data_IF_186940611311
#
_entry.id   IF_186940611311
#
_cell.length_a   1.000
_cell.length_b   1.000
_cell.length_c   1.000
_cell.angle_alpha   90.00
_cell.angle_beta   90.00
_cell.angle_gamma   90.00
#
_symmetry.space_group_name_H-M   'P 1'
#
loop_
_entity.id
_entity.type
_entity.pdbx_description
1 polymer ?
#
# COMPACT_ATOMS: atom_id res chain seq x y z
N UNK A 1 0.63 -2.48 21.35
CA UNK A 1 1.13 -1.43 21.12
C UNK A 1 -0.32 -1.12 20.47
N UNK A 2 -0.54 -0.01 20.38
CA UNK A 2 -1.76 0.40 19.66
C UNK A 2 -2.51 0.16 18.22
N UNK A 3 -1.41 -0.25 17.43
CA UNK A 3 -1.23 -1.08 16.17
C UNK A 3 -1.92 -2.64 16.36
N UNK A 4 -1.68 -3.07 17.41
CA UNK A 4 -2.38 -4.42 17.34
C UNK A 4 -3.89 -4.48 18.38
N UNK A 5 -4.07 -3.61 18.76
CA UNK A 5 -5.22 -3.29 19.60
C UNK A 5 -5.70 -4.63 20.59
N UNK A 6 -6.63 -4.30 21.41
CA UNK A 6 -6.83 -5.77 22.23
C UNK A 6 -7.38 -6.56 21.33
N UNK A 7 -6.87 -8.34 21.99
CA UNK A 7 -7.21 -9.51 21.18
C UNK A 7 -6.92 -9.27 19.09
N UNK A 8 -5.89 -8.49 19.24
CA UNK A 8 -5.27 -8.40 17.42
C UNK A 8 -6.56 -7.69 17.04
N UNK A 9 -7.52 -7.27 17.73
CA UNK A 9 -8.56 -6.13 16.33
C UNK A 9 -7.99 -5.67 15.54
N UNK A 10 -7.04 -4.67 15.98
CA UNK A 10 -6.88 -3.60 14.82
C UNK A 10 -6.09 -4.19 13.64
N UNK A 11 -4.94 -5.65 14.20
CA UNK A 11 -4.06 -6.31 13.07
C UNK A 11 -5.69 -6.65 12.10
N UNK A 12 -6.42 -7.48 12.72
CA UNK A 12 -8.03 -7.94 11.87
C UNK A 12 -8.23 -6.97 11.11
N UNK A 13 -8.57 -6.00 11.62
CA UNK A 13 -8.86 -4.88 10.62
C UNK A 13 -8.17 -4.05 9.51
N UNK A 14 -6.45 -3.98 9.52
CA UNK A 14 -5.87 -3.96 8.53
C UNK A 14 -5.59 -5.03 7.30
N UNK A 15 -5.75 -6.09 8.40
CA UNK A 15 -5.78 -7.13 6.86
C UNK A 15 -6.72 -7.67 6.20
N UNK A 16 -8.16 -7.13 7.29
CA UNK A 16 -9.30 -7.30 6.06
C UNK A 16 -8.99 -6.16 4.77
N UNK A 17 -8.81 -4.87 5.39
CA UNK A 17 -8.67 -3.42 4.47
C UNK A 17 -8.14 -3.01 3.47
N UNK A 18 -6.58 -4.45 4.05
CA UNK A 18 -5.59 -4.50 2.39
C UNK A 18 -5.37 -5.50 2.24
N UNK A 19 -5.87 -6.83 2.15
CA UNK A 19 -5.81 -7.68 1.89
C UNK A 19 -4.39 -8.25 2.03
N UNK A 20 -3.72 -8.04 2.56
CA UNK A 20 -2.38 -8.13 3.47
C UNK A 20 -2.47 -8.83 4.43
N UNK A 21 -1.43 -9.98 4.52
CA UNK A 21 -0.76 -10.19 6.30
C UNK A 21 -0.30 -9.51 7.11
N UNK A 22 0.11 -8.88 8.19
CA UNK A 22 0.50 -8.65 8.90
C UNK A 22 1.11 -9.06 10.03
N UNK A 23 2.37 -9.26 10.30
CA UNK A 23 3.34 -9.77 11.21
C UNK A 23 3.96 -8.74 12.06
N UNK A 24 3.72 -8.81 13.27
CA UNK A 24 4.62 -8.42 14.58
C UNK A 24 5.49 -9.37 15.00
N UNK A 25 6.74 -8.90 14.94
CA UNK A 25 7.90 -9.69 15.51
C UNK A 25 8.17 -9.31 17.17
N UNK A 26 9.07 -10.35 17.68
CA UNK A 26 9.28 -9.75 19.20
C UNK A 26 10.18 -8.35 19.19
N UNK A 27 10.92 -7.72 18.06
CA UNK A 27 11.43 -6.71 17.82
C UNK A 27 10.62 -5.54 18.06
N UNK A 28 10.74 -4.64 18.95
CA UNK A 28 9.52 -3.46 19.09
C UNK A 28 9.60 -2.08 17.91
N UNK A 29 9.12 -2.25 17.54
CA UNK A 29 8.14 -1.14 16.76
C UNK A 29 8.51 -1.71 15.48
N UNK A 30 8.98 -3.10 14.92
CA UNK A 30 9.05 -3.99 13.62
C UNK A 30 8.08 -3.91 13.50
N UNK A 31 7.19 -3.79 12.21
CA UNK A 31 5.99 -4.97 11.34
C UNK A 31 6.24 -5.00 9.94
N UNK A 32 6.28 -6.51 10.14
CA UNK A 32 5.76 -7.07 8.44
C UNK A 32 5.24 -7.19 7.89
N UNK A 33 4.93 -6.59 6.57
CA UNK A 33 3.92 -7.22 5.28
C UNK A 33 4.22 -7.32 4.60
N UNK A 34 3.41 -9.04 4.82
CA UNK A 34 3.21 -10.29 3.65
C UNK A 34 2.31 -10.05 2.44
N UNK A 35 2.45 -10.13 0.98
CA UNK A 35 1.37 -10.31 -0.07
C UNK A 35 2.45 -10.35 -1.09
N UNK A 36 1.57 -10.99 -1.93
CA UNK A 36 1.85 -11.32 -2.77
C UNK A 36 2.09 -10.38 -4.10
N UNK A 37 1.00 -9.57 -3.90
CA UNK A 37 0.69 -8.64 -4.93
C UNK A 37 1.26 -7.00 -3.81
N UNK A 38 2.10 -6.32 -4.96
CA UNK A 38 2.90 -5.71 -4.87
C UNK A 38 2.27 -4.28 -4.48
N UNK A 39 1.69 -3.88 -5.24
CA UNK A 39 0.29 -3.35 -4.99
C UNK A 39 -0.49 -2.57 -3.34
N UNK A 40 -1.19 -4.21 -3.21
CA UNK A 40 -1.52 -4.27 -1.76
C UNK A 40 -0.65 -4.28 -0.94
N UNK A 41 0.56 -4.81 -1.26
CA UNK A 41 2.20 -4.68 0.04
C UNK A 41 2.32 -3.31 -0.12
N UNK A 42 2.11 -2.17 -1.01
CA UNK A 42 2.50 -1.04 -0.53
C UNK A 42 1.08 -0.20 -0.33
N UNK A 43 -0.62 -0.75 -0.68
CA UNK A 43 -1.29 -0.19 0.20
C UNK A 43 -0.97 -0.35 1.94
N UNK A 44 -0.59 -1.29 2.38
CA UNK A 44 -0.58 -2.20 3.70
C UNK A 44 0.32 -1.40 4.47
N UNK A 45 1.78 -1.39 3.34
CA UNK A 45 3.16 -0.74 4.10
C UNK A 45 2.76 0.78 4.44
N UNK A 46 2.44 1.47 3.49
CA UNK A 46 1.91 2.90 3.67
C UNK A 46 0.78 3.87 4.51
N UNK A 47 -0.11 2.57 4.33
CA UNK A 47 -1.45 2.74 5.57
C UNK A 47 -0.85 2.61 6.72
N UNK A 48 0.14 1.48 7.51
CA UNK A 48 0.89 1.21 8.18
C UNK A 48 1.30 2.74 8.41
N UNK A 49 2.26 3.29 8.14
CA UNK A 49 2.91 4.37 8.23
C UNK A 49 2.07 5.80 8.50
N UNK A 50 0.76 5.61 7.96
CA UNK A 50 0.15 7.00 8.66
C UNK A 50 -0.83 6.77 9.52
N UNK A 51 -1.06 5.67 9.95
CA UNK A 51 -1.74 4.99 10.98
C UNK A 51 -0.29 5.62 12.26
N UNK A 52 1.04 4.93 12.13
CA UNK A 52 1.68 5.02 13.21
C UNK A 52 1.43 6.87 13.49
N UNK A 53 2.11 7.63 12.53
CA UNK A 53 1.72 9.00 12.66
C UNK A 53 1.03 9.33 13.41
N UNK A 54 -0.21 9.05 12.91
CA UNK A 54 -1.24 9.81 13.40
C UNK A 54 -1.79 9.09 14.89
N UNK A 55 -1.04 8.34 15.59
CA UNK A 55 -1.34 7.47 16.68
C UNK A 55 -2.44 7.40 17.86
N UNK A 56 -3.76 7.50 16.47
CA UNK A 56 -5.05 7.01 16.99
C UNK A 56 -5.12 5.70 16.14
N UNK A 57 -5.45 4.48 16.91
CA UNK A 57 -5.44 3.49 16.23
C UNK A 57 -6.93 2.57 16.20
N UNK A 58 -7.83 2.83 15.33
CA UNK A 58 -9.18 1.97 15.53
C UNK A 58 -9.82 1.37 14.21
N UNK A 59 -10.50 0.95 13.83
CA UNK A 59 -10.91 -0.05 13.02
C UNK A 59 -11.74 0.91 12.16
N UNK A 60 -12.53 2.07 11.98
CA UNK A 60 -12.84 3.31 11.94
C UNK A 60 -12.17 3.93 10.55
N UNK A 61 -11.09 3.97 11.67
CA UNK A 61 -9.54 4.61 10.95
C UNK A 61 -8.88 4.35 9.93
N UNK A 62 -8.85 3.09 10.77
CA UNK A 62 -7.88 2.09 9.37
C UNK A 62 -8.63 2.02 7.88
N UNK A 63 -10.01 1.57 7.93
CA UNK A 63 -11.02 1.58 7.30
C UNK A 63 -10.69 2.80 5.96
N UNK A 64 -10.66 4.34 6.51
CA UNK A 64 -10.69 5.41 6.13
C UNK A 64 -9.49 5.80 5.67
N UNK A 65 -7.85 5.17 6.29
CA UNK A 65 -6.68 5.73 5.52
C UNK A 65 -6.36 4.28 4.85
N UNK A 66 -6.71 3.17 4.97
CA UNK A 66 -6.53 2.26 3.70
C UNK A 66 -7.35 2.79 2.52
N UNK A 67 -8.74 3.08 2.64
CA UNK A 67 -9.13 3.65 1.54
C UNK A 67 -8.50 4.96 1.03
N UNK A 68 -8.17 5.42 1.58
CA UNK A 68 -7.64 7.08 1.08
C UNK A 68 -6.26 6.30 0.12
N UNK A 69 -5.45 5.46 0.74
CA UNK A 69 -3.84 5.27 0.60
C UNK A 69 -4.20 4.54 -0.54
N UNK A 70 -5.56 3.54 -0.63
CA UNK A 70 -5.29 3.05 -2.05
C UNK A 70 -5.75 3.49 -3.76
N UNK A 71 -6.57 4.66 -3.09
CA UNK A 71 -6.61 6.07 -3.92
C UNK A 71 -5.65 6.70 -4.24
N UNK A 72 -4.56 7.63 -3.41
CA UNK A 72 -3.64 7.52 -3.50
C UNK A 72 -2.86 7.08 -4.78
N UNK A 73 -2.22 5.73 -4.10
CA UNK A 73 -2.18 4.77 -4.94
C UNK A 73 -2.54 4.22 -7.04
N UNK A 74 -3.59 4.24 -6.83
CA UNK A 74 -4.23 4.04 -7.88
C UNK A 74 -3.68 5.49 -8.73
N UNK A 75 -4.09 6.79 -8.25
CA UNK A 75 -3.85 7.64 -8.88
C UNK A 75 -2.08 8.43 -9.24
N UNK A 76 -1.43 7.60 -8.47
CA UNK A 76 0.21 7.56 -8.65
C UNK A 76 0.20 6.84 -9.60
N UNK A 77 0.07 5.49 -9.90
CA UNK A 77 -0.02 4.35 -10.67
C UNK A 77 -0.30 4.75 -12.25
N UNK A 78 -1.68 5.94 -12.13
CA UNK A 78 -2.12 6.06 -13.24
C UNK A 78 -1.12 7.48 -14.33
N UNK A 79 -0.34 8.23 -13.06
CA UNK A 79 0.29 9.46 -13.64
C UNK A 79 1.76 8.77 -13.83
N UNK A 80 2.66 7.88 -13.15
CA UNK A 80 3.71 7.15 -13.49
C UNK A 80 3.71 6.58 -14.87
N UNK A 81 2.65 5.96 -15.06
CA UNK A 81 1.92 5.28 -16.47
C UNK A 81 2.13 6.03 -16.96
N UNK A 82 1.25 7.51 -17.46
CA UNK A 82 1.00 8.45 -18.38
C UNK A 82 2.68 9.07 -19.08
N UNK A 83 2.97 8.99 -17.39
CA UNK A 83 4.80 10.33 -17.76
C UNK A 83 5.76 8.80 -18.35
N UNK A 84 5.60 7.76 -18.05
CA UNK A 84 6.56 6.90 -18.70
C UNK A 84 6.04 6.64 -20.41
N UNK A 85 4.84 6.74 -20.71
CA UNK A 85 4.56 6.96 -22.19
C UNK A 85 4.64 8.25 -23.28
N UNK A 86 4.76 9.12 -22.03
CA UNK A 86 5.76 10.58 -22.21
C UNK A 86 6.73 10.66 -22.86
N UNK A 87 7.54 10.04 -21.68
CA UNK A 87 9.31 9.73 -21.88
C UNK A 87 9.61 9.06 -23.19
N UNK A 88 8.91 7.74 -23.12
CA UNK A 88 9.44 6.71 -24.59
C UNK A 88 8.55 7.37 -25.93
N UNK A 89 8.03 8.45 -26.04
CA UNK A 89 7.26 9.36 -27.13
C UNK A 89 5.90 7.91 -27.60
N UNK A 90 5.68 7.14 -27.03
CA UNK A 90 4.74 5.93 -27.20
C UNK A 90 3.28 6.50 -26.84
N UNK A 91 2.50 6.35 -28.89
CA UNK A 91 1.19 7.39 -28.72
C UNK A 91 -0.10 6.16 -28.53
N UNK A 92 -1.25 6.49 -28.78
CA UNK A 92 -2.40 5.74 -29.06
C UNK A 92 -2.33 4.36 -28.61
N UNK A 93 -1.87 4.39 -27.11
CA UNK A 93 -1.76 2.85 -26.60
C UNK A 93 -3.31 3.29 -25.28
N UNK A 94 -3.92 2.10 -25.45
CA UNK A 94 -5.19 2.01 -24.56
C UNK A 94 -5.33 1.87 -23.10
N UNK A 95 -5.76 2.96 -22.36
CA UNK A 95 -6.02 3.10 -21.11
C UNK A 95 -5.13 2.16 -20.19
N UNK A 96 -5.43 0.63 -20.25
CA UNK A 96 -5.36 -0.42 -19.19
C UNK A 96 -3.62 -0.64 -19.74
N UNK A 97 -3.08 -0.23 -20.65
CA UNK A 97 -1.58 -0.27 -20.99
C UNK A 97 -0.89 0.54 -20.49
N UNK A 98 -1.54 1.92 -19.99
CA UNK A 98 -0.39 2.78 -19.54
C UNK A 98 -0.54 2.55 -18.10
N UNK A 99 -1.81 2.22 -17.43
CA UNK A 99 -1.85 1.42 -16.29
C UNK A 99 -0.86 0.23 -15.52
N UNK A 100 -1.04 -0.42 -16.83
CA UNK A 100 -0.08 -1.61 -16.94
C UNK A 100 1.29 -1.71 -16.31
N UNK A 101 1.89 -0.16 -17.44
CA UNK A 101 3.24 0.48 -17.12
C UNK A 101 3.10 1.20 -15.90
N UNK A 102 2.53 1.79 -15.71
CA UNK A 102 2.13 2.44 -13.90
C UNK A 102 2.82 1.37 -12.98
N UNK A 103 2.08 -0.18 -12.93
CA UNK A 103 1.80 -1.17 -12.33
C UNK A 103 3.55 -1.43 -11.98
N UNK A 104 4.32 -1.88 -13.04
CA UNK A 104 5.71 -1.63 -12.65
C UNK A 104 6.71 -1.08 -11.73
N UNK A 105 6.21 -0.13 -12.04
CA UNK A 105 6.52 1.02 -10.68
C UNK A 105 6.95 0.11 -9.16
N UNK A 106 5.72 -0.63 -8.86
CA UNK A 106 5.52 -1.44 -7.89
C UNK A 106 6.37 -2.89 -7.68
N UNK A 107 6.88 -3.06 -9.05
CA UNK A 107 7.61 -4.65 -9.16
C UNK A 107 8.90 -4.65 -9.10
N UNK A 108 9.07 -3.31 -8.69
CA UNK A 108 10.79 -3.61 -8.15
C UNK A 108 10.57 -3.52 -6.94
N UNK A 109 11.61 -4.44 -6.33
CA UNK A 109 11.53 -5.14 -5.01
C UNK A 109 12.53 -4.10 -4.17
N UNK A 110 11.72 -3.16 -3.36
CA UNK A 110 12.33 -2.17 -2.69
C UNK A 110 13.13 -3.06 -1.55
N UNK A 111 14.21 -3.72 -2.25
CA UNK A 111 14.83 -4.56 -1.41
C UNK A 111 16.50 -5.11 -2.23
N UNK A 112 16.46 -3.99 -3.37
CA UNK A 112 18.20 -3.98 -3.33
C UNK A 112 18.72 -2.42 -3.28
N UNK A 113 18.91 -2.18 -2.59
CA UNK A 113 19.59 -1.73 -1.60
C UNK A 113 20.29 -1.33 -0.23
#
# INVERSE_FOLDING_TARGET
GRIIGREGRNIRAIEKATGADVMVDDTPGVISVSCFDRVRQAIAAESLQKLVADGRVHPSKIEEIVAQTKRDIEERIKQVGKDALVETDIRGVHPKIAEAMGKMQFRTSYGQN
#
